data_IF_072374670468
#
_entry.id   IF_072374670468
#
_cell.length_a   1.000
_cell.length_b   1.000
_cell.length_c   1.000
_cell.angle_alpha   90.00
_cell.angle_beta   90.00
_cell.angle_gamma   90.00
#
_symmetry.space_group_name_H-M   'P 1'
#
loop_
_entity.id
_entity.type
_entity.pdbx_description
1 polymer ?
#
# COMPACT_ATOMS: atom_id res chain seq x y z
N UNK A 1 -2.00 -26.07 -0.17
CA UNK A 1 -0.68 -26.82 -1.06
C UNK A 1 -0.31 -26.39 -2.65
N UNK A 2 0.56 -24.98 -2.99
CA UNK A 2 0.99 -24.80 -4.25
C UNK A 2 1.73 -25.40 -4.67
N UNK A 3 1.44 -25.78 -5.94
CA UNK A 3 2.38 -26.56 -7.13
C UNK A 3 3.92 -26.25 -7.45
N UNK A 4 4.45 -25.84 -6.89
CA UNK A 4 5.96 -25.00 -7.43
C UNK A 4 6.33 -25.70 -8.10
N UNK A 5 6.14 -25.51 -9.62
CA UNK A 5 6.46 -25.92 -11.26
C UNK A 5 8.10 -25.75 -10.74
N UNK A 6 8.91 -26.86 -10.44
CA UNK A 6 10.18 -26.71 -10.24
C UNK A 6 10.43 -27.12 -12.25
N UNK A 7 11.60 -25.58 -12.59
CA UNK A 7 11.78 -25.57 -14.17
C UNK A 7 13.00 -26.59 -13.79
N UNK A 8 13.22 -27.14 -14.80
CA UNK A 8 14.34 -28.59 -15.28
C UNK A 8 15.28 -27.41 -15.91
N UNK A 9 16.54 -27.62 -15.34
CA UNK A 9 18.05 -27.01 -15.91
C UNK A 9 18.18 -28.37 -17.50
N UNK A 10 17.29 -27.91 -18.64
CA UNK A 10 18.44 -28.66 -19.40
C UNK A 10 19.20 -27.84 -19.97
N UNK A 11 20.25 -28.56 -20.06
CA UNK A 11 21.47 -28.08 -20.99
C UNK A 11 21.31 -28.89 -22.36
N UNK A 12 21.06 -27.72 -23.31
CA UNK A 12 21.30 -28.16 -24.49
C UNK A 12 21.52 -27.00 -25.17
N UNK A 13 22.75 -27.17 -26.41
CA UNK A 13 22.89 -25.64 -26.75
C UNK A 13 21.91 -24.92 -27.95
N UNK A 14 21.07 -24.79 -28.17
CA UNK A 14 19.76 -23.99 -28.45
C UNK A 14 20.04 -22.62 -28.14
N UNK A 15 19.63 -21.52 -29.30
CA UNK A 15 19.85 -20.35 -28.81
C UNK A 15 18.66 -20.16 -28.02
N UNK A 16 18.84 -19.33 -26.72
CA UNK A 16 17.72 -18.80 -25.70
C UNK A 16 16.89 -18.05 -26.73
N UNK A 17 15.35 -18.66 -27.05
CA UNK A 17 14.76 -17.48 -27.59
C UNK A 17 14.61 -15.73 -27.34
N UNK A 18 15.20 -15.18 -28.27
CA UNK A 18 15.10 -13.85 -28.14
C UNK A 18 13.84 -13.41 -27.19
N UNK A 19 14.23 -12.73 -25.92
CA UNK A 19 13.29 -11.85 -24.82
C UNK A 19 12.37 -11.27 -25.72
N UNK A 20 10.85 -11.04 -25.32
CA UNK A 20 10.01 -10.22 -26.16
C UNK A 20 10.63 -8.78 -26.73
N UNK A 21 10.38 -8.89 -27.96
CA UNK A 21 11.22 -7.86 -28.61
C UNK A 21 10.23 -6.33 -28.14
N UNK A 22 10.72 -5.17 -27.32
CA UNK A 22 10.10 -4.33 -26.73
C UNK A 22 9.09 -3.37 -27.49
N UNK A 23 7.90 -3.08 -27.53
CA UNK A 23 7.07 -1.94 -28.58
C UNK A 23 7.34 -1.29 -29.11
N UNK A 24 9.10 -0.56 -28.73
CA UNK A 24 9.40 0.49 -29.29
C UNK A 24 10.50 0.24 -29.37
N UNK A 25 11.14 0.75 -31.10
CA UNK A 25 12.46 0.47 -31.29
C UNK A 25 12.94 1.96 -31.87
N UNK A 26 14.34 2.41 -32.25
CA UNK A 26 14.68 3.47 -32.90
C UNK A 26 14.37 4.68 -32.46
N UNK A 27 14.10 5.64 -32.94
CA UNK A 27 13.67 7.27 -32.66
C UNK A 27 12.52 7.37 -31.79
N UNK A 28 11.69 6.28 -31.95
CA UNK A 28 10.29 6.31 -30.72
C UNK A 28 11.17 6.01 -29.70
N UNK A 29 11.85 5.02 -29.37
CA UNK A 29 12.97 4.38 -28.00
C UNK A 29 13.74 5.68 -27.71
N UNK A 30 14.15 6.67 -28.46
CA UNK A 30 15.01 7.30 -28.13
C UNK A 30 14.43 9.05 -27.66
N UNK A 31 12.82 9.13 -27.86
CA UNK A 31 12.07 10.15 -27.26
C UNK A 31 11.49 9.71 -26.06
N UNK A 32 11.20 8.29 -26.20
CA UNK A 32 10.87 7.65 -24.72
C UNK A 32 11.73 8.00 -23.90
N UNK A 33 13.18 7.87 -23.97
CA UNK A 33 14.45 7.48 -23.31
C UNK A 33 14.35 9.35 -22.63
N UNK A 34 14.21 9.94 -23.44
CA UNK A 34 14.87 11.21 -23.09
C UNK A 34 13.82 12.05 -22.16
N UNK A 35 12.34 11.36 -22.04
CA UNK A 35 11.53 11.97 -21.36
C UNK A 35 11.64 11.10 -19.81
N UNK A 36 12.37 10.39 -20.13
CA UNK A 36 12.42 9.38 -18.48
C UNK A 36 12.74 10.35 -17.01
N UNK A 37 13.58 11.71 -17.50
CA UNK A 37 14.08 12.34 -15.99
C UNK A 37 12.50 13.24 -16.00
N UNK A 38 12.09 13.77 -16.33
CA UNK A 38 10.54 14.60 -16.40
C UNK A 38 9.58 13.70 -15.63
N UNK A 39 9.55 12.32 -16.10
CA UNK A 39 8.89 11.24 -15.70
C UNK A 39 8.71 10.88 -14.23
N UNK A 40 10.48 10.63 -13.50
CA UNK A 40 10.51 10.65 -12.15
C UNK A 40 10.23 11.96 -11.76
N UNK A 41 10.49 12.76 -11.72
CA UNK A 41 10.17 14.76 -11.40
C UNK A 41 8.67 14.33 -10.95
N UNK A 42 7.51 13.75 -11.74
CA UNK A 42 6.63 13.97 -11.59
C UNK A 42 5.66 12.91 -10.93
N UNK A 43 6.07 11.62 -10.48
CA UNK A 43 6.20 10.60 -10.10
C UNK A 43 6.67 10.82 -8.43
N UNK A 44 8.01 11.90 -8.25
CA UNK A 44 7.96 11.98 -7.08
C UNK A 44 6.64 12.80 -6.66
N UNK A 45 6.83 13.94 -7.24
CA UNK A 45 5.97 15.00 -7.03
C UNK A 45 3.98 14.20 -7.08
N UNK A 46 4.17 12.95 -7.37
CA UNK A 46 2.31 12.46 -7.56
C UNK A 46 1.78 13.31 -8.57
N UNK A 47 2.10 13.44 -9.09
CA UNK A 47 1.84 14.75 -10.60
C UNK A 47 1.41 14.08 -11.90
N UNK A 48 1.53 12.74 -11.69
CA UNK A 48 1.50 11.58 -13.20
C UNK A 48 -0.04 12.11 -13.64
N UNK A 49 -0.95 11.95 -13.26
CA UNK A 49 -2.24 12.56 -13.89
C UNK A 49 -2.02 13.41 -15.03
N UNK A 50 -1.42 13.92 -14.90
CA UNK A 50 -1.78 16.19 -15.49
C UNK A 50 -0.51 15.60 -16.62
N UNK A 51 0.48 14.83 -16.26
CA UNK A 51 1.74 15.09 -17.29
C UNK A 51 0.97 13.93 -18.67
N UNK A 52 0.93 12.87 -18.74
CA UNK A 52 0.02 11.93 -19.54
C UNK A 52 -0.21 12.53 -20.56
N UNK A 53 -0.94 13.68 -20.91
CA UNK A 53 -1.75 14.63 -21.78
C UNK A 53 -0.84 15.44 -22.61
N UNK A 54 0.53 15.70 -21.56
CA UNK A 54 1.32 16.36 -22.27
C UNK A 54 2.46 15.58 -23.33
N UNK A 55 2.70 14.40 -22.37
CA UNK A 55 3.47 13.17 -23.31
C UNK A 55 2.86 12.65 -24.65
N UNK A 56 1.93 12.64 -24.18
CA UNK A 56 1.16 12.00 -25.63
C UNK A 56 1.16 13.13 -26.65
N UNK A 57 0.47 14.22 -26.26
CA UNK A 57 0.67 14.85 -27.35
C UNK A 57 1.79 15.83 -28.14
N UNK A 58 3.13 15.84 -27.18
CA UNK A 58 4.06 15.76 -27.52
C UNK A 58 5.34 14.16 -28.30
N UNK A 59 4.33 12.93 -28.30
CA UNK A 59 4.37 12.10 -28.81
C UNK A 59 4.31 11.87 -30.17
N UNK A 60 2.92 12.53 -30.58
CA UNK A 60 2.01 12.37 -31.70
C UNK A 60 2.39 14.02 -32.70
N UNK A 61 2.90 14.74 -31.96
CA UNK A 61 3.22 15.92 -32.54
C UNK A 61 4.76 15.29 -33.99
N UNK A 62 5.55 14.44 -32.95
CA UNK A 62 6.81 13.86 -33.75
C UNK A 62 6.72 12.73 -34.45
N UNK A 63 5.46 12.08 -34.09
CA UNK A 63 5.13 10.77 -34.70
C UNK A 63 3.99 10.50 -35.21
N UNK A 64 3.95 10.42 -36.56
CA UNK A 64 2.52 10.42 -37.15
C UNK A 64 1.85 9.24 -36.92
N UNK A 65 -0.19 9.54 -36.80
CA UNK A 65 -0.33 8.15 -36.56
C UNK A 65 -0.76 7.27 -37.47
N UNK A 66 -0.61 7.46 -38.54
CA UNK A 66 -0.54 6.93 -39.66
C UNK A 66 0.87 5.77 -39.30
N UNK A 67 1.78 6.20 -39.29
CA UNK A 67 2.76 5.14 -39.28
C UNK A 67 2.99 3.96 -38.21
N UNK A 68 2.67 2.70 -38.50
CA UNK A 68 2.78 1.87 -37.93
C UNK A 68 4.07 1.50 -36.91
N UNK A 69 3.59 0.98 -35.57
CA UNK A 69 4.78 0.83 -34.54
C UNK A 69 6.20 -0.14 -35.29
N UNK A 70 5.67 -0.80 -35.98
CA UNK A 70 7.56 -1.57 -36.53
C UNK A 70 7.87 -0.85 -37.46
N UNK A 71 7.22 -0.09 -38.00
CA UNK A 71 8.23 0.70 -39.23
C UNK A 71 8.96 2.17 -38.69
N UNK A 72 9.91 2.41 -39.22
CA UNK A 72 11.17 3.38 -38.63
C UNK A 72 10.33 4.99 -39.09
N UNK A 73 10.33 6.20 -38.12
CA UNK A 73 9.89 7.10 -37.76
C UNK A 73 11.19 7.90 -39.06
N UNK A 74 10.64 8.53 -40.08
CA UNK A 74 11.11 9.61 -40.45
C UNK A 74 12.49 10.78 -39.59
N UNK A 75 13.62 10.53 -39.69
CA UNK A 75 14.04 11.50 -38.72
C UNK A 75 14.01 13.15 -38.91
N UNK A 76 13.48 13.38 -40.14
CA UNK A 76 13.10 14.83 -40.46
C UNK A 76 12.63 15.43 -39.86
N UNK A 77 11.35 14.98 -40.37
CA UNK A 77 9.80 14.65 -39.47
C UNK A 77 9.59 14.80 -38.18
N UNK A 78 10.56 13.76 -37.28
CA UNK A 78 10.71 13.58 -35.69
C UNK A 78 11.44 14.62 -35.09
N UNK A 79 13.06 14.91 -35.91
CA UNK A 79 13.63 16.13 -35.27
C UNK A 79 12.40 18.06 -35.34
N UNK A 80 12.31 17.82 -36.49
CA UNK A 80 11.20 19.14 -36.21
C UNK A 80 9.93 19.45 -35.92
N UNK A 81 9.42 17.92 -34.95
CA UNK A 81 8.40 17.98 -34.25
C UNK A 81 6.94 18.18 -35.10
N UNK A 82 7.29 18.04 -36.80
CA UNK A 82 6.60 19.02 -38.05
C UNK A 82 5.43 17.93 -38.77
N UNK A 83 5.22 17.17 -37.75
CA UNK A 83 3.80 16.51 -38.41
C UNK A 83 2.80 16.95 -38.07
N UNK A 84 2.37 17.51 -39.42
CA UNK A 84 1.20 18.43 -38.99
C UNK A 84 -0.06 17.92 -38.28
N UNK A 85 -0.27 18.71 -37.07
CA UNK A 85 -1.80 18.24 -36.15
C UNK A 85 -2.64 18.39 -37.00
N UNK A 86 -2.80 17.45 -37.70
CA UNK A 86 -4.11 17.53 -38.74
C UNK A 86 -5.51 18.02 -37.20
N UNK A 87 -5.94 18.98 -37.78
CA UNK A 87 -7.18 19.29 -36.95
C UNK A 87 -8.08 18.49 -37.52
N UNK A 88 -9.22 17.88 -36.68
CA UNK A 88 -10.28 16.99 -36.24
C UNK A 88 -11.49 17.34 -37.29
N UNK A 89 -11.55 18.59 -37.60
CA UNK A 89 -12.25 19.24 -38.97
C UNK A 89 -11.94 18.77 -40.06
N UNK A 90 -10.98 18.47 -40.27
CA UNK A 90 -10.16 18.36 -41.77
C UNK A 90 -10.09 17.00 -41.86
N UNK A 91 -10.30 16.10 -40.91
CA UNK A 91 -10.36 14.82 -41.57
C UNK A 91 -11.79 13.96 -41.68
N UNK A 92 -11.92 13.23 -42.59
CA UNK A 92 -12.77 12.36 -42.90
C UNK A 92 -13.28 11.44 -41.45
N UNK A 93 -14.43 10.94 -41.63
CA UNK A 93 -15.09 10.21 -40.10
C UNK A 93 -14.24 9.03 -40.05
N UNK A 94 -13.75 8.48 -41.31
CA UNK A 94 -13.52 7.08 -41.26
C UNK A 94 -11.69 7.13 -40.83
N UNK A 95 -10.95 8.12 -41.10
CA UNK A 95 -9.95 8.42 -40.77
C UNK A 95 -9.91 8.92 -39.22
N UNK A 96 -10.96 9.70 -38.80
CA UNK A 96 -11.04 9.95 -37.02
C UNK A 96 -11.19 8.88 -36.15
N UNK A 97 -11.93 7.69 -36.71
CA UNK A 97 -12.61 6.32 -36.01
C UNK A 97 -10.59 6.04 -36.04
N UNK A 98 -9.96 5.80 -37.33
CA UNK A 98 -9.03 5.11 -36.98
C UNK A 98 -7.82 5.73 -36.25
N UNK A 99 -7.48 6.89 -36.36
CA UNK A 99 -7.20 7.73 -35.27
C UNK A 99 -7.36 7.64 -34.05
N UNK A 100 -8.38 7.60 -33.75
CA UNK A 100 -8.84 7.50 -32.06
C UNK A 100 -8.63 6.10 -31.98
N UNK A 101 -8.40 4.87 -32.34
CA UNK A 101 -8.26 3.57 -32.53
C UNK A 101 -6.72 3.64 -32.29
N UNK A 102 -6.03 4.35 -33.04
CA UNK A 102 -4.63 3.80 -32.97
C UNK A 102 -4.20 4.16 -31.76
N UNK A 103 -4.74 5.80 -31.16
CA UNK A 103 -4.06 6.51 -30.45
C UNK A 103 -5.04 5.75 -28.81
N UNK A 104 -5.70 5.14 -29.20
CA UNK A 104 -6.47 3.97 -28.14
C UNK A 104 -5.55 2.46 -27.81
N UNK A 105 -4.89 2.28 -28.94
CA UNK A 105 -3.81 1.22 -28.61
C UNK A 105 -2.57 1.73 -28.08
N UNK A 106 -2.23 2.99 -29.02
CA UNK A 106 -0.63 3.21 -28.34
C UNK A 106 -0.72 4.14 -26.96
N UNK A 107 -1.34 4.35 -26.87
CA UNK A 107 -1.29 5.53 -25.20
C UNK A 107 -0.98 4.63 -24.29
N UNK A 108 -1.82 3.48 -23.73
CA UNK A 108 -1.65 2.61 -23.13
C UNK A 108 -0.19 2.18 -22.61
N UNK A 109 0.04 1.78 -24.21
CA UNK A 109 1.47 1.57 -24.16
C UNK A 109 2.57 2.33 -23.87
N UNK A 110 2.52 3.44 -24.45
CA UNK A 110 3.33 4.46 -24.10
C UNK A 110 3.59 4.41 -21.90
N UNK A 111 2.28 4.70 -21.72
CA UNK A 111 2.15 4.72 -19.77
C UNK A 111 2.94 3.25 -19.63
N UNK A 112 2.49 2.24 -20.23
CA UNK A 112 2.89 0.75 -19.37
C UNK A 112 4.71 0.85 -19.77
N UNK A 113 5.38 1.32 -20.68
CA UNK A 113 6.79 1.88 -20.66
C UNK A 113 7.86 2.16 -19.70
N UNK A 114 6.56 3.54 -19.54
CA UNK A 114 7.17 4.64 -18.26
C UNK A 114 7.03 4.09 -16.77
N UNK A 115 5.24 3.16 -16.91
CA UNK A 115 5.33 2.59 -15.40
C UNK A 115 6.31 1.64 -15.08
N UNK A 116 6.61 0.58 -15.93
CA UNK A 116 7.98 -0.17 -15.90
C UNK A 116 9.10 0.05 -15.51
N UNK A 117 9.18 1.67 -15.75
CA UNK A 117 11.01 1.84 -15.49
C UNK A 117 10.58 2.97 -14.36
N UNK A 118 9.41 2.96 -13.77
CA UNK A 118 9.21 3.37 -12.60
C UNK A 118 9.80 2.42 -11.13
N UNK A 119 10.01 1.87 -10.85
CA UNK A 119 10.77 0.66 -10.15
C UNK A 119 12.96 1.03 -10.33
N UNK A 120 12.53 1.83 -11.56
CA UNK A 120 14.58 1.86 -11.97
C UNK A 120 14.91 2.90 -11.65
N UNK A 121 14.50 4.12 -11.93
CA UNK A 121 14.62 5.96 -11.34
C UNK A 121 14.07 6.06 -10.25
N UNK A 122 12.79 6.21 -9.59
CA UNK A 122 12.31 6.24 -8.26
C UNK A 122 13.33 6.12 -7.03
N UNK A 123 13.91 7.05 -6.16
CA UNK A 123 15.11 6.64 -5.64
C UNK A 123 14.77 5.71 -4.78
N UNK A 124 15.82 4.63 -4.14
CA UNK A 124 15.56 3.72 -3.34
C UNK A 124 14.80 4.10 -2.14
N UNK A 125 14.00 3.01 -1.45
CA UNK A 125 12.88 3.52 -0.52
C UNK A 125 13.45 4.14 0.18
N UNK A 126 13.34 5.17 0.93
CA UNK A 126 14.42 6.16 1.78
C UNK A 126 14.90 5.68 3.12
N UNK A 127 16.04 5.85 3.71
CA UNK A 127 16.89 5.05 4.90
C UNK A 127 15.97 4.90 5.94
N UNK A 128 15.43 5.83 5.48
CA UNK A 128 13.85 6.29 6.89
C UNK A 128 12.84 5.56 6.88
N UNK A 129 12.61 4.56 5.73
CA UNK A 129 11.53 3.79 5.65
C UNK A 129 11.28 3.40 6.49
N UNK A 130 11.99 2.59 7.06
CA UNK A 130 12.32 1.46 8.32
C UNK A 130 11.81 2.07 9.65
N UNK A 131 12.28 3.23 9.74
CA UNK A 131 12.01 4.13 11.15
C UNK A 131 10.51 4.57 11.03
N UNK A 132 10.24 5.23 10.09
CA UNK A 132 8.87 6.02 9.73
C UNK A 132 7.48 4.68 10.08
N UNK A 133 8.14 3.83 9.41
CA UNK A 133 6.92 2.84 9.46
C UNK A 133 6.56 2.27 10.82
N UNK A 134 7.55 2.33 11.78
CA UNK A 134 7.69 2.04 13.51
C UNK A 134 6.92 3.19 13.92
N UNK A 135 7.16 4.34 13.61
CA UNK A 135 6.46 5.76 14.20
C UNK A 135 5.09 5.95 13.85
N UNK A 136 4.40 5.54 12.59
CA UNK A 136 3.02 5.81 12.41
C UNK A 136 2.27 4.69 12.36
N UNK A 137 2.78 2.98 12.74
CA UNK A 137 1.50 2.22 12.67
C UNK A 137 1.31 2.11 14.34
N UNK A 138 0.14 2.46 14.77
CA UNK A 138 -0.51 1.30 15.81
C UNK A 138 -0.48 -0.08 15.66
N UNK A 139 0.24 -0.56 16.33
CA UNK A 139 0.65 -2.20 16.10
C UNK A 139 -0.56 -3.07 16.05
N UNK A 140 -1.40 -3.20 14.99
CA UNK A 140 -2.15 -3.53 14.09
C UNK A 140 -3.37 -3.05 13.11
N UNK A 141 -3.66 -3.63 11.97
CA UNK A 141 -4.45 -3.20 10.90
C UNK A 141 -6.25 -2.99 12.15
N UNK A 142 -6.91 -2.44 11.25
CA UNK A 142 -8.56 -2.02 11.24
C UNK A 142 -8.63 -3.36 11.82
N UNK A 143 -9.32 -3.26 13.23
CA UNK A 143 -10.09 -4.29 14.09
C UNK A 143 -10.69 -5.26 12.97
N UNK A 144 -11.08 -6.12 12.82
CA UNK A 144 -11.75 -7.38 12.49
C UNK A 144 -12.85 -7.45 12.77
N UNK A 145 -14.21 -7.34 12.50
CA UNK A 145 -15.05 -8.09 13.83
C UNK A 145 -15.16 -9.48 13.43
N UNK A 146 -14.87 -10.32 14.98
CA UNK A 146 -14.78 -11.75 15.09
C UNK A 146 -15.99 -12.22 14.60
N UNK A 147 -15.73 -13.50 13.98
CA UNK A 147 -16.75 -14.36 13.31
C UNK A 147 -18.06 -14.72 15.15
N UNK A 148 -19.15 -15.29 15.08
CA UNK A 148 -19.72 -15.25 16.33
C UNK A 148 -19.35 -16.99 16.77
N UNK A 149 -18.28 -17.69 16.19
CA UNK A 149 -17.43 -18.83 16.77
C UNK A 149 -16.58 -18.71 17.36
N UNK A 150 -15.62 -17.63 16.83
CA UNK A 150 -14.19 -17.19 17.58
C UNK A 150 -15.02 -16.12 18.75
N UNK A 151 -15.94 -15.40 18.79
CA UNK A 151 -16.69 -14.71 19.59
C UNK A 151 -16.96 -16.04 20.89
N UNK A 152 -17.73 -16.62 20.74
CA UNK A 152 -18.56 -17.70 21.60
C UNK A 152 -16.73 -18.88 22.09
N UNK A 153 -16.08 -18.98 21.51
CA UNK A 153 -14.68 -19.70 22.40
C UNK A 153 -14.02 -18.50 23.08
N UNK A 154 -14.40 -17.50 23.04
CA UNK A 154 -13.59 -16.15 23.99
C UNK A 154 -14.58 -15.43 25.36
N UNK A 155 -15.66 -16.18 24.78
CA UNK A 155 -17.04 -15.49 25.59
C UNK A 155 -16.38 -16.05 27.39
N UNK A 156 -16.62 -15.33 28.23
CA UNK A 156 -16.92 -15.44 29.59
C UNK A 156 -17.63 -16.86 29.77
N UNK A 157 -18.66 -16.93 29.63
CA UNK A 157 -19.44 -17.51 30.19
C UNK A 157 -19.61 -19.09 29.59
N UNK A 158 -18.78 -19.18 27.94
CA UNK A 158 -19.26 -20.30 27.67
C UNK A 158 -17.67 -20.81 27.17
N UNK A 159 -16.25 -20.44 27.48
CA UNK A 159 -15.00 -20.61 27.07
C UNK A 159 -14.31 -22.14 28.19
N UNK A 160 -14.76 -22.33 29.51
CA UNK A 160 -14.96 -23.67 29.99
C UNK A 160 -15.36 -24.34 29.20
N UNK A 161 -16.64 -24.36 28.78
CA UNK A 161 -17.89 -25.70 28.29
C UNK A 161 -16.85 -25.62 26.35
N UNK A 162 -16.55 -25.21 26.36
CA UNK A 162 -15.78 -25.12 24.84
C UNK A 162 -14.25 -25.74 24.93
N UNK A 163 -13.80 -25.35 25.79
CA UNK A 163 -12.11 -26.26 26.80
C UNK A 163 -12.17 -26.64 26.66
N UNK A 164 -13.41 -27.63 27.69
CA UNK A 164 -13.73 -29.02 28.11
C UNK A 164 -13.91 -30.13 27.04
N UNK A 165 -14.45 -29.73 26.38
CA UNK A 165 -14.87 -30.98 25.10
C UNK A 165 -13.81 -30.75 23.82
N UNK A 166 -12.73 -29.90 24.03
CA UNK A 166 -11.16 -29.79 23.21
C UNK A 166 -10.73 -30.68 23.85
N UNK A 167 -10.43 -30.37 24.95
CA UNK A 167 -9.25 -31.04 25.89
C UNK A 167 -9.81 -32.44 25.69
N UNK A 168 -11.13 -33.25 25.97
CA UNK A 168 -11.61 -34.51 25.91
C UNK A 168 -11.22 -35.02 24.21
N UNK A 169 -11.38 -34.06 23.45
CA UNK A 169 -11.17 -34.87 22.03
C UNK A 169 -9.83 -34.71 21.45
N UNK A 170 -8.86 -33.91 22.63
CA UNK A 170 -7.43 -33.73 22.00
C UNK A 170 -6.71 -34.93 22.46
N UNK A 171 -7.20 -35.05 23.54
CA UNK A 171 -6.55 -36.45 24.61
C UNK A 171 -6.68 -37.40 23.73
N UNK A 172 -8.36 -37.78 23.12
CA UNK A 172 -8.60 -39.19 22.65
C UNK A 172 -8.77 -39.31 21.56
N UNK A 173 -8.34 -38.32 20.65
CA UNK A 173 -8.25 -38.60 19.08
C UNK A 173 -6.55 -38.36 18.54
N UNK A 174 -5.77 -37.69 19.62
CA UNK A 174 -4.12 -37.92 19.78
C UNK A 174 -4.18 -36.72 18.57
N UNK A 175 -5.23 -35.65 18.78
CA UNK A 175 -5.02 -34.45 17.35
C UNK A 175 -3.40 -33.41 17.45
N UNK A 176 -2.86 -33.46 16.20
CA UNK A 176 -1.52 -32.77 16.13
C UNK A 176 -2.40 -31.14 15.99
N UNK A 177 -1.05 -30.24 17.16
CA UNK A 177 -1.31 -29.05 17.30
C UNK A 177 -1.41 -28.54 16.27
N UNK A 178 -1.29 -28.45 14.87
CA UNK A 178 -1.84 -27.44 13.52
C UNK A 178 -3.30 -27.57 13.22
N UNK A 179 -3.81 -28.66 13.90
CA UNK A 179 -5.19 -28.61 13.34
C UNK A 179 -6.43 -27.86 14.87
N UNK A 180 -5.46 -27.81 16.19
CA UNK A 180 -6.39 -27.27 17.54
C UNK A 180 -7.04 -26.36 16.90
N UNK A 181 -6.83 -25.27 16.70
CA UNK A 181 -7.94 -24.47 16.16
C UNK A 181 -8.54 -24.57 15.64
N UNK A 182 -8.42 -25.36 14.59
CA UNK A 182 -10.00 -25.66 13.27
C UNK A 182 -11.08 -26.52 14.40
N UNK A 183 -10.39 -27.70 15.19
CA UNK A 183 -11.50 -28.55 16.46
C UNK A 183 -12.10 -27.15 17.19
N UNK A 184 -11.21 -26.48 17.77
CA UNK A 184 -11.33 -25.29 19.01
C UNK A 184 -12.66 -24.75 18.03
N UNK A 185 -12.73 -23.83 17.12
CA UNK A 185 -13.56 -23.28 16.09
C UNK A 185 -14.80 -24.28 15.50
N UNK A 186 -14.57 -25.31 15.32
CA UNK A 186 -15.72 -26.14 15.00
C UNK A 186 -16.60 -27.00 16.36
N UNK A 187 -15.86 -27.12 17.62
CA UNK A 187 -17.02 -27.33 19.18
C UNK A 187 -17.37 -25.89 19.07
N UNK A 188 -16.95 -24.83 18.86
CA UNK A 188 -17.82 -23.67 19.61
C UNK A 188 -18.77 -22.99 18.94
N UNK A 189 -18.40 -23.77 17.37
CA UNK A 189 -19.62 -23.66 16.64
C UNK A 189 -21.02 -24.12 16.98
N UNK A 190 -20.75 -25.57 16.72
CA UNK A 190 -21.20 -26.84 16.98
C UNK A 190 -22.27 -26.26 18.39
N UNK A 191 -21.90 -26.03 19.56
CA UNK A 191 -22.40 -25.81 20.77
C UNK A 191 -23.02 -24.26 20.52
N UNK A 192 -22.44 -23.05 19.94
CA UNK A 192 -23.43 -21.94 19.51
C UNK A 192 -24.87 -22.22 18.79
N UNK A 193 -24.46 -23.12 17.81
CA UNK A 193 -26.03 -23.50 17.02
C UNK A 193 -26.71 -24.59 17.71
N UNK A 194 -26.46 -24.90 18.86
CA UNK A 194 -27.56 -25.91 19.61
C UNK A 194 -28.26 -24.46 21.43
N UNK A 195 -27.21 -23.53 21.27
CA UNK A 195 -28.09 -22.53 22.20
C UNK A 195 -29.15 -22.26 21.33
N UNK A 196 -30.06 -21.74 22.36
CA UNK A 196 -31.52 -21.13 22.17
C UNK A 196 -32.15 -19.90 21.14
N UNK A 197 -32.59 -19.37 20.55
CA UNK A 197 -33.22 -18.41 19.62
C UNK A 197 -32.50 -17.22 20.44
N UNK A 198 -32.60 -16.68 21.89
CA UNK A 198 -32.52 -15.19 22.29
C UNK A 198 -31.19 -15.22 23.00
N UNK A 199 -30.87 -16.35 23.24
CA UNK A 199 -28.96 -16.51 23.57
C UNK A 199 -28.34 -16.27 22.52
N UNK A 200 -28.48 -16.83 21.42
CA UNK A 200 -28.46 -16.64 19.72
C UNK A 200 -27.64 -14.92 19.51
N UNK A 201 -28.92 -14.50 19.57
CA UNK A 201 -28.97 -13.04 19.31
C UNK A 201 -28.53 -12.04 19.99
N UNK A 202 -28.48 -12.71 21.61
CA UNK A 202 -27.54 -11.68 22.84
C UNK A 202 -26.29 -11.68 21.95
N UNK A 203 -25.74 -13.07 21.76
CA UNK A 203 -24.44 -13.14 21.82
C UNK A 203 -24.20 -12.50 20.30
N UNK A 204 -25.14 -12.28 19.16
CA UNK A 204 -24.42 -11.92 18.21
C UNK A 204 -24.61 -9.96 18.49
N UNK A 205 -25.17 -9.28 19.48
CA UNK A 205 -26.09 -8.16 19.47
C UNK A 205 -24.15 -7.60 20.48
N UNK A 206 -24.06 -8.28 21.18
CA UNK A 206 -22.68 -8.27 22.17
C UNK A 206 -21.48 -8.20 21.51
N UNK A 207 -21.21 -9.12 20.64
CA UNK A 207 -20.35 -8.98 19.39
C UNK A 207 -20.37 -7.79 18.06
N UNK A 208 -21.03 -7.40 18.11
CA UNK A 208 -21.48 -6.47 17.12
C UNK A 208 -21.32 -5.23 17.90
N UNK A 209 -21.75 -4.99 19.58
CA UNK A 209 -20.91 -3.71 20.12
C UNK A 209 -19.54 -4.02 20.46
N UNK A 210 -18.80 -5.01 20.59
CA UNK A 210 -17.57 -5.12 21.76
C UNK A 210 -16.70 -4.55 19.88
N UNK A 211 -17.25 -5.32 18.70
CA UNK A 211 -16.84 -4.87 17.31
C UNK A 211 -16.60 -2.65 17.23
N UNK A 212 -17.83 -2.31 17.58
CA UNK A 212 -18.03 -0.97 17.27
C UNK A 212 -17.44 -0.23 18.23
N UNK A 213 -16.99 -0.40 19.71
CA UNK A 213 -15.74 -0.45 20.44
C UNK A 213 -14.29 -0.30 20.33
N UNK A 214 -14.17 -1.24 19.42
CA UNK A 214 -12.60 -1.26 19.16
C UNK A 214 -13.16 -0.74 18.10
N UNK A 215 -13.47 -0.42 17.00
CA UNK A 215 -13.29 0.67 15.65
C UNK A 215 -13.40 2.35 16.39
N UNK A 216 -14.00 2.57 17.26
CA UNK A 216 -14.17 4.05 17.95
C UNK A 216 -13.02 3.97 18.31
N UNK A 217 -12.30 2.69 19.06
CA UNK A 217 -10.95 2.91 20.04
C UNK A 217 -10.09 3.32 18.79
N UNK A 218 -9.84 2.50 17.96
CA UNK A 218 -8.90 2.54 16.61
C UNK A 218 -9.32 3.91 15.74
N UNK A 219 -9.91 4.09 15.39
CA UNK A 219 -10.46 5.66 14.94
C UNK A 219 -9.79 6.67 15.89
N UNK A 220 -10.33 7.21 17.27
CA UNK A 220 -9.71 7.82 18.09
C UNK A 220 -7.85 7.97 18.23
N UNK A 221 -7.57 6.42 18.36
CA UNK A 221 -6.09 6.65 18.04
C UNK A 221 -6.00 7.23 17.12
N UNK A 222 -6.88 6.61 15.62
CA UNK A 222 -6.32 7.75 14.38
C UNK A 222 -6.34 8.99 13.81
N UNK A 223 -7.31 9.66 15.10
CA UNK A 223 -7.60 11.05 14.71
C UNK A 223 -7.15 11.92 15.79
N UNK A 224 -6.23 11.48 16.46
CA UNK A 224 -5.87 11.91 17.57
C UNK A 224 -4.74 13.45 17.08
N UNK A 225 -6.08 14.52 17.43
CA UNK A 225 -5.57 16.20 17.71
C UNK A 225 -4.91 15.85 19.25
N UNK A 226 -3.88 16.57 19.03
CA UNK A 226 -3.71 16.69 20.88
C UNK A 226 -4.11 17.09 21.95
N UNK A 227 -4.32 16.91 23.23
CA UNK A 227 -5.13 17.30 23.99
C UNK A 227 -5.45 18.76 23.95
N UNK A 228 -6.41 19.72 23.24
CA UNK A 228 -7.17 21.17 23.71
C UNK A 228 -7.19 21.35 25.27
N UNK A 229 -7.41 21.14 25.93
CA UNK A 229 -7.53 21.21 27.69
C UNK A 229 -6.47 20.75 28.39
N UNK A 230 -6.05 22.14 29.02
CA UNK A 230 -4.73 22.68 29.92
C UNK A 230 -4.59 21.24 30.42
N UNK A 231 -5.21 20.56 31.28
CA UNK A 231 -4.78 19.24 32.10
C UNK A 231 -3.93 18.05 31.70
N UNK A 232 -4.72 17.76 30.31
CA UNK A 232 -4.09 17.03 29.33
C UNK A 232 -2.70 17.49 28.55
N UNK A 233 -2.61 18.48 28.35
CA UNK A 233 -1.47 19.24 28.27
C UNK A 233 -0.24 18.76 29.32
N UNK A 234 -0.35 19.12 30.49
CA UNK A 234 0.38 18.58 31.80
C UNK A 234 1.21 17.27 31.59
N UNK A 235 -0.45 16.11 31.42
CA UNK A 235 0.28 15.13 31.26
C UNK A 235 0.84 14.49 29.91
N UNK A 236 0.15 15.33 29.06
CA UNK A 236 1.29 14.54 27.79
C UNK A 236 2.98 15.45 27.86
N UNK A 237 3.48 16.55 28.89
CA UNK A 237 4.51 17.09 29.01
C UNK A 237 5.36 15.72 30.01
N UNK A 238 4.21 15.38 30.89
CA UNK A 238 5.13 14.44 31.80
C UNK A 238 5.39 12.99 30.85
N UNK A 239 4.82 12.57 29.62
CA UNK A 239 5.32 11.41 28.86
C UNK A 239 6.45 11.91 27.94
N UNK A 240 6.20 13.02 27.43
CA UNK A 240 6.90 13.41 26.52
C UNK A 240 8.30 12.55 26.71
N UNK A 241 9.01 12.73 27.68
CA UNK A 241 10.54 11.93 27.70
C UNK A 241 10.16 10.20 27.32
N UNK A 242 9.36 10.10 27.59
CA UNK A 242 9.52 8.53 27.16
C UNK A 242 8.90 8.32 25.77
N UNK A 243 7.34 9.19 25.43
CA UNK A 243 7.51 9.39 24.03
C UNK A 243 8.69 9.48 22.71
N UNK A 244 9.38 10.65 23.71
CA UNK A 244 10.57 11.50 22.24
C UNK A 244 11.78 10.61 22.48
N UNK A 245 12.27 9.46 23.88
CA UNK A 245 13.32 9.08 23.52
C UNK A 245 13.91 8.46 22.27
N UNK A 246 12.44 7.68 22.29
CA UNK A 246 13.25 6.51 21.59
C UNK A 246 13.12 6.37 19.73
N UNK A 247 12.36 8.11 19.36
CA UNK A 247 12.66 8.55 18.40
C UNK A 247 13.97 9.40 18.54
N UNK A 248 14.54 9.87 19.20
CA UNK A 248 16.09 10.57 19.21
C UNK A 248 16.89 9.62 19.69
N UNK A 249 16.89 8.32 19.67
CA UNK A 249 18.06 7.25 19.43
C UNK A 249 17.30 6.68 18.16
N UNK A 250 16.43 6.81 18.03
CA UNK A 250 16.12 6.40 16.15
C UNK A 250 16.99 7.42 15.32
N UNK A 251 16.89 8.56 15.46
CA UNK A 251 17.51 10.01 14.62
C UNK A 251 19.23 9.07 14.68
N UNK A 252 19.95 9.17 16.16
CA UNK A 252 21.22 8.82 15.94
C UNK A 252 21.84 7.81 15.78
N UNK A 253 20.90 6.30 15.52
CA UNK A 253 21.18 5.74 15.04
C UNK A 253 21.14 5.75 13.40
N UNK A 254 20.17 6.38 12.86
CA UNK A 254 20.30 6.86 11.45
C UNK A 254 21.18 7.55 11.08
N UNK A 255 21.71 8.44 11.55
CA UNK A 255 22.57 9.63 11.09
C UNK A 255 23.97 9.84 12.24
N UNK A 256 24.08 9.01 12.83
CA UNK A 256 25.64 9.32 13.96
C UNK A 256 25.48 9.92 15.00
N UNK A 257 24.66 11.68 14.64
CA UNK A 257 24.68 12.85 15.23
C UNK A 257 23.55 12.77 16.76
N UNK A 258 23.97 13.20 17.57
CA UNK A 258 22.90 13.36 18.92
C UNK A 258 22.12 14.45 18.80
N UNK A 259 21.07 14.22 18.63
CA UNK A 259 19.88 15.13 19.10
C UNK A 259 18.82 15.31 20.54
N UNK A 260 18.75 16.49 20.33
CA UNK A 260 18.31 16.99 21.99
C UNK A 260 17.31 17.73 21.80
N UNK A 261 16.17 17.53 22.25
CA UNK A 261 14.60 18.42 22.00
C UNK A 261 14.36 19.12 23.32
N UNK A 262 14.47 20.76 23.26
CA UNK A 262 14.36 21.77 24.59
C UNK A 262 12.68 22.08 23.75
N UNK A 263 11.60 21.78 24.43
CA UNK A 263 10.55 22.16 24.76
C UNK A 263 10.26 23.35 26.04
N UNK A 264 9.40 24.34 26.26
CA UNK A 264 9.35 25.55 26.62
C UNK A 264 7.46 25.62 26.55
N UNK A 265 6.95 25.90 27.81
CA UNK A 265 6.06 26.55 28.50
C UNK A 265 6.05 27.45 29.52
N UNK A 266 5.21 28.51 29.68
CA UNK A 266 5.11 29.15 30.22
C UNK A 266 4.10 29.15 31.57
N UNK A 267 5.18 28.58 32.93
CA UNK A 267 4.48 28.12 34.31
C UNK A 267 3.39 28.81 34.45
N UNK A 268 1.93 27.80 34.65
CA UNK A 268 0.57 27.99 35.13
C UNK A 268 0.62 27.82 36.35
N UNK A 269 1.53 27.87 37.26
CA UNK A 269 2.01 27.94 38.49
C UNK A 269 3.15 27.98 38.52
N UNK A 270 3.26 29.14 39.75
CA UNK A 270 4.70 29.89 40.43
C UNK A 270 5.81 29.32 40.77
N UNK A 271 5.82 28.01 40.17
CA UNK A 271 6.84 27.01 40.78
C UNK A 271 7.56 25.83 39.65
N UNK A 272 6.82 25.76 38.68
CA UNK A 272 7.67 24.88 37.68
C UNK A 272 8.73 24.83 36.81
N UNK A 273 9.44 24.00 36.74
CA UNK A 273 10.92 23.83 36.25
C UNK A 273 10.23 23.26 34.89
N UNK A 274 11.41 24.07 33.48
CA UNK A 274 11.34 23.60 32.59
C UNK A 274 12.01 22.53 32.18
N UNK A 275 11.23 21.28 31.64
CA UNK A 275 11.39 20.09 30.95
C UNK A 275 12.73 20.25 29.93
N UNK A 276 14.25 19.57 30.00
CA UNK A 276 14.54 19.21 28.80
C UNK A 276 14.93 18.06 29.06
N UNK A 277 14.77 17.42 27.73
CA UNK A 277 14.72 15.67 27.45
C UNK A 277 16.42 15.65 26.89
N UNK A 278 17.18 15.26 27.11
CA UNK A 278 18.82 15.14 26.46
C UNK A 278 18.95 13.69 25.89
#
# INVERSE_FOLDING_TARGET
MAKKKMAQAAGDGTPKRPGPRGNFHGLRLKFLESKLPTFFDKVSARKTHNWWPVIHAEYWSRISWRVPLDQEVDSTMFDDASVPIEIDEDLSEEDKQMKTEVMKKVNPMVKTWFTNRKSKGVPKTSVWSTFLKQLVQPTGGVPKKRNIAQYYMVHTDYKAKVDTEFDHRVEEEDIPPSEHLKIRSYIAKKFFLQEDKETKERLEKENDLTHKKMVAAYEAAWKGLPPINPDGQDEALEELEELVQPLLDGFEAYTGVRFVLTGGRPPRQESSKYTVVV
#
